data_IF_559958763405
#
_entry.id   IF_559958763405
#
_cell.length_a   1.000
_cell.length_b   1.000
_cell.length_c   1.000
_cell.angle_alpha   90.00
_cell.angle_beta   90.00
_cell.angle_gamma   90.00
#
_symmetry.space_group_name_H-M   'P 1'
#
loop_
_entity.id
_entity.type
_entity.pdbx_description
1 polymer ?
#
# COMPACT_ATOMS: atom_id res chain seq x y z
N UNK A 1 4.45 33.37 26.88
CA UNK A 1 5.57 34.50 27.14
C UNK A 1 7.20 33.82 27.22
N UNK A 2 7.41 32.63 27.88
CA UNK A 2 8.77 32.41 28.23
C UNK A 2 9.73 31.70 27.08
N UNK A 3 8.64 31.12 26.07
CA UNK A 3 9.23 30.15 25.23
C UNK A 3 9.04 31.78 23.68
N UNK A 4 8.40 32.56 23.43
CA UNK A 4 8.70 34.04 22.91
C UNK A 4 10.12 34.82 22.95
N UNK A 5 10.48 34.99 24.12
CA UNK A 5 11.47 35.63 24.84
C UNK A 5 12.28 34.22 24.26
N UNK A 6 12.57 33.15 24.59
CA UNK A 6 13.75 32.21 24.35
C UNK A 6 13.64 32.09 22.63
N UNK A 7 12.31 31.78 21.66
CA UNK A 7 12.64 31.63 20.49
C UNK A 7 13.77 33.11 20.04
N UNK A 8 13.52 34.20 20.53
CA UNK A 8 14.35 35.10 20.27
C UNK A 8 16.20 35.49 20.31
N UNK A 9 16.51 34.19 21.09
CA UNK A 9 18.03 34.95 21.69
C UNK A 9 19.00 33.18 21.33
N UNK A 10 18.49 32.04 21.43
CA UNK A 10 19.12 30.93 21.41
C UNK A 10 18.25 29.75 19.98
N UNK A 11 17.26 29.68 19.94
CA UNK A 11 16.96 28.85 18.53
C UNK A 11 16.47 29.49 17.31
N UNK A 12 17.01 29.40 16.16
CA UNK A 12 16.54 29.64 14.89
C UNK A 12 14.96 29.38 14.47
N UNK A 13 14.37 31.26 14.83
CA UNK A 13 12.61 31.68 13.97
C UNK A 13 12.21 30.14 13.01
N UNK A 14 13.07 29.87 12.09
CA UNK A 14 13.00 29.07 10.89
C UNK A 14 12.19 27.90 11.31
N UNK A 15 12.37 27.39 13.04
CA UNK A 15 12.21 25.59 12.52
C UNK A 15 11.13 26.00 13.84
N UNK A 16 10.93 26.57 14.77
CA UNK A 16 9.50 27.41 15.76
C UNK A 16 8.89 28.30 15.36
N UNK A 17 7.78 28.44 14.49
CA UNK A 17 7.17 29.86 14.61
C UNK A 17 7.06 30.26 15.83
N UNK A 18 6.74 31.76 15.59
CA UNK A 18 6.45 32.08 17.19
C UNK A 18 4.73 31.77 17.59
N UNK A 19 4.14 31.30 18.79
CA UNK A 19 2.56 30.59 18.67
C UNK A 19 2.07 32.03 18.74
N UNK A 20 2.13 33.32 18.88
CA UNK A 20 1.09 34.17 18.62
C UNK A 20 0.97 34.20 17.07
N UNK A 21 2.05 34.14 16.38
CA UNK A 21 2.23 34.36 14.74
C UNK A 21 1.27 33.54 14.14
N UNK A 22 0.50 32.24 15.12
CA UNK A 22 0.29 31.07 14.52
C UNK A 22 -1.56 31.42 14.75
N UNK A 23 -1.62 31.99 16.25
CA UNK A 23 -3.04 32.42 16.61
C UNK A 23 -2.99 33.52 15.56
N UNK A 24 -2.16 34.79 15.43
CA UNK A 24 -2.78 35.88 13.96
C UNK A 24 -3.23 35.36 12.87
N UNK A 25 -2.51 34.46 12.76
CA UNK A 25 -3.04 33.93 11.04
C UNK A 25 -4.14 33.20 11.04
N UNK A 26 -4.37 32.40 12.07
CA UNK A 26 -5.49 31.62 12.47
C UNK A 26 -6.95 32.35 12.62
N UNK A 27 -6.55 33.87 13.26
CA UNK A 27 -7.70 34.46 13.22
C UNK A 27 -8.08 35.02 11.62
N UNK A 28 -6.84 35.50 11.35
CA UNK A 28 -7.18 35.80 9.69
C UNK A 28 -7.37 34.73 8.39
N UNK A 29 -7.23 33.69 8.66
CA UNK A 29 -7.79 32.85 7.71
C UNK A 29 -9.36 32.28 8.31
N UNK A 30 -10.02 32.81 9.22
CA UNK A 30 -11.03 32.25 9.93
C UNK A 30 -11.84 33.67 9.48
N UNK A 31 -11.39 35.06 9.65
CA UNK A 31 -12.18 35.96 8.98
C UNK A 31 -11.94 36.08 7.08
N UNK A 32 -11.72 35.41 6.68
CA UNK A 32 -11.18 35.13 4.92
C UNK A 32 -12.05 34.08 4.71
N UNK A 33 -12.89 33.73 5.34
CA UNK A 33 -13.31 31.87 5.46
C UNK A 33 -12.50 31.07 4.42
N UNK A 34 -11.28 31.04 4.49
CA UNK A 34 -10.46 30.27 3.28
C UNK A 34 -10.29 29.09 4.63
N UNK A 35 -10.26 29.05 5.42
CA UNK A 35 -10.16 27.62 6.68
C UNK A 35 -11.40 26.74 6.24
N UNK A 36 -12.70 27.60 6.11
CA UNK A 36 -13.52 26.33 5.99
C UNK A 36 -14.10 25.53 4.66
N UNK A 37 -13.22 26.63 3.40
CA UNK A 37 -13.22 26.04 2.36
C UNK A 37 -12.15 25.27 2.43
N UNK A 38 -10.80 25.34 2.76
CA UNK A 38 -9.51 23.86 2.90
C UNK A 38 -10.26 23.05 3.50
N UNK A 39 -10.72 23.44 4.95
CA UNK A 39 -11.00 22.02 5.52
C UNK A 39 -12.51 20.72 5.05
N UNK A 40 -13.23 21.95 3.84
CA UNK A 40 -14.24 20.71 3.63
C UNK A 40 -13.74 20.20 1.96
N UNK A 41 -13.02 20.89 1.86
CA UNK A 41 -12.12 20.10 0.54
C UNK A 41 -11.41 18.72 1.11
N UNK A 42 -10.73 19.07 2.09
CA UNK A 42 -10.15 17.75 3.27
C UNK A 42 -11.35 16.93 3.10
N UNK A 43 -12.17 17.23 3.95
CA UNK A 43 -13.00 16.09 4.46
C UNK A 43 -13.98 15.34 3.36
N UNK A 44 -14.14 16.51 1.95
CA UNK A 44 -14.50 15.99 1.25
C UNK A 44 -13.70 14.46 0.27
N UNK A 45 -12.22 15.07 0.07
CA UNK A 45 -11.21 14.34 -0.14
C UNK A 45 -11.22 12.84 0.66
N UNK A 46 -11.25 13.44 1.65
CA UNK A 46 -10.75 11.63 2.91
C UNK A 46 -11.96 11.21 2.64
N UNK A 47 -13.36 11.73 2.72
CA UNK A 47 -14.63 10.89 2.52
C UNK A 47 -14.95 10.06 1.11
N UNK A 48 -14.51 10.12 -0.22
CA UNK A 48 -14.78 10.13 -0.88
C UNK A 48 -13.45 8.82 -0.86
N UNK A 49 -12.10 9.29 -0.41
CA UNK A 49 -10.87 8.02 -0.57
C UNK A 49 -11.22 7.21 0.32
N UNK A 50 -11.90 7.29 1.72
CA UNK A 50 -12.19 6.44 2.17
C UNK A 50 -13.27 5.24 1.28
N UNK A 51 -14.37 6.14 1.22
CA UNK A 51 -15.53 5.36 0.54
C UNK A 51 -14.87 4.30 -0.77
N UNK A 52 -14.05 4.97 -1.36
CA UNK A 52 -13.53 4.32 -2.59
C UNK A 52 -12.89 3.21 -2.58
N UNK A 53 -11.81 3.80 -1.20
CA UNK A 53 -10.89 2.36 -1.36
C UNK A 53 -11.20 1.46 -0.67
N UNK A 54 -12.36 1.61 0.83
CA UNK A 54 -13.14 0.38 1.57
C UNK A 54 -13.95 -0.49 0.49
N UNK A 55 -14.79 0.30 -0.64
CA UNK A 55 -15.56 -0.53 -1.49
C UNK A 55 -14.67 -1.50 -2.13
N UNK A 56 -13.30 -0.83 -2.94
CA UNK A 56 -12.39 -1.80 -3.78
C UNK A 56 -11.96 -3.09 -3.20
N UNK A 57 -11.80 -2.42 -2.29
CA UNK A 57 -10.97 -3.58 -0.71
C UNK A 57 -11.76 -4.86 -0.46
N UNK A 58 -13.27 -4.29 0.01
CA UNK A 58 -14.44 -5.17 0.13
C UNK A 58 -14.47 -6.46 -1.05
N UNK A 59 -14.54 -5.37 -2.31
CA UNK A 59 -15.15 -6.31 -3.04
C UNK A 59 -13.55 -7.51 -3.75
N UNK A 60 -12.81 -6.88 -3.65
CA UNK A 60 -11.54 -7.61 -4.23
C UNK A 60 -10.78 -8.83 -3.25
N UNK A 61 -11.12 -8.09 -1.83
CA UNK A 61 -11.54 -9.62 -0.49
C UNK A 61 -12.51 -10.75 -0.94
N UNK A 62 -14.09 -10.11 -0.93
CA UNK A 62 -15.00 -10.93 -1.46
C UNK A 62 -14.48 -11.80 -2.96
N UNK A 63 -14.03 -11.73 -4.14
CA UNK A 63 -13.74 -12.12 -5.23
C UNK A 63 -12.44 -13.06 -4.63
N UNK A 64 -11.51 -12.93 -4.26
CA UNK A 64 -10.64 -13.43 -3.82
C UNK A 64 -10.75 -14.72 -2.88
N UNK A 65 -11.51 -14.19 -1.40
CA UNK A 65 -12.01 -15.45 -0.89
C UNK A 65 -12.97 -16.26 -1.44
N UNK A 66 -13.91 -15.48 -2.20
CA UNK A 66 -15.18 -17.06 -2.87
C UNK A 66 -14.11 -17.97 -3.76
N UNK A 67 -13.07 -17.16 -4.71
CA UNK A 67 -12.76 -18.42 -5.64
C UNK A 67 -11.53 -18.97 -4.60
N UNK A 68 -11.00 -18.87 -3.64
CA UNK A 68 -10.29 -19.96 -2.59
C UNK A 68 -10.95 -20.69 -2.27
N UNK A 69 -12.20 -20.22 -1.86
CA UNK A 69 -13.40 -21.21 -0.73
C UNK A 69 -13.83 -22.05 -1.86
N UNK A 70 -14.15 -21.82 -2.80
CA UNK A 70 -14.91 -22.97 -3.98
C UNK A 70 -13.91 -23.28 -4.16
N UNK A 71 -12.22 -23.37 -4.80
CA UNK A 71 -11.07 -24.20 -4.62
C UNK A 71 -10.77 -25.19 -3.33
N UNK A 72 -10.93 -24.45 -2.62
CA UNK A 72 -10.67 -25.52 -1.35
C UNK A 72 -11.88 -26.63 -1.32
N UNK A 73 -13.30 -25.86 -1.13
CA UNK A 73 -14.39 -26.94 -0.61
C UNK A 73 -13.96 -28.03 -2.21
N UNK A 74 -13.63 -27.91 -3.12
CA UNK A 74 -13.35 -28.61 -4.46
C UNK A 74 -12.39 -29.69 -3.81
N UNK A 75 -11.63 -29.50 -3.01
CA UNK A 75 -10.55 -29.95 -2.56
C UNK A 75 -11.15 -30.54 -1.18
N UNK A 76 -12.20 -31.84 -0.77
CA UNK A 76 -13.09 -32.42 -0.08
C UNK A 76 -12.21 -32.51 0.88
N UNK A 77 -12.88 -32.95 2.17
CA UNK A 77 -11.65 -34.10 3.20
C UNK A 77 -11.37 -34.90 2.97
N UNK A 78 -11.94 -35.69 1.87
CA UNK A 78 -11.27 -37.27 1.47
C UNK A 78 -9.55 -37.17 1.31
N UNK A 79 -8.86 -35.63 0.87
CA UNK A 79 -7.36 -36.23 1.44
C UNK A 79 -7.25 -36.32 2.69
N UNK A 80 -7.46 -35.78 3.32
CA UNK A 80 -7.04 -35.58 4.93
C UNK A 80 -7.55 -37.08 5.57
N UNK A 81 -8.83 -37.72 5.23
CA UNK A 81 -8.84 -39.06 5.70
C UNK A 81 -7.80 -39.95 5.09
N UNK A 82 -7.57 -39.59 3.48
CA UNK A 82 -6.28 -40.69 3.04
C UNK A 82 -4.99 -40.71 3.36
N UNK A 83 -4.76 -39.22 3.84
CA UNK A 83 -3.44 -38.99 4.49
C UNK A 83 -3.16 -39.85 5.46
N UNK A 84 -4.03 -39.66 6.84
CA UNK A 84 -4.09 -39.89 7.73
C UNK A 84 -3.85 -41.96 7.51
N UNK A 85 -4.70 -42.46 6.66
CA UNK A 85 -4.53 -43.70 6.34
C UNK A 85 -3.55 -44.20 5.94
N UNK A 86 -2.82 -43.36 5.58
CA UNK A 86 -1.43 -43.61 4.83
C UNK A 86 -0.11 -43.13 5.65
N UNK A 87 -0.61 -42.95 7.25
CA UNK A 87 0.28 -42.28 8.06
C UNK A 87 1.10 -41.40 8.56
N UNK A 88 0.70 -40.70 7.22
CA UNK A 88 1.40 -38.72 6.98
C UNK A 88 1.32 -38.42 8.29
N UNK A 89 2.89 -37.85 8.80
CA UNK A 89 2.70 -36.81 9.85
C UNK A 89 2.33 -35.30 9.71
N UNK A 90 1.97 -35.38 10.86
CA UNK A 90 1.90 -33.55 11.14
C UNK A 90 2.51 -32.65 10.11
N UNK A 91 3.79 -33.06 10.29
CA UNK A 91 4.36 -31.98 9.55
C UNK A 91 4.23 -32.06 7.96
N UNK A 92 4.55 -33.13 7.84
CA UNK A 92 3.88 -33.91 6.12
C UNK A 92 2.17 -33.04 5.57
N UNK A 93 1.49 -33.34 6.51
CA UNK A 93 0.30 -32.59 6.46
C UNK A 93 -0.06 -30.80 6.01
N UNK A 94 1.32 -30.47 7.50
CA UNK A 94 1.41 -28.81 7.29
C UNK A 94 2.21 -28.57 5.98
N UNK A 95 3.29 -28.62 5.62
CA UNK A 95 4.13 -28.44 4.60
C UNK A 95 3.40 -29.20 3.01
N UNK A 96 3.55 -29.84 2.71
CA UNK A 96 2.83 -30.60 1.49
C UNK A 96 1.60 -30.17 1.01
N UNK A 97 0.33 -29.95 2.35
CA UNK A 97 -0.73 -30.18 1.78
C UNK A 97 -1.11 -28.63 2.32
N UNK A 98 -1.14 -28.08 3.53
CA UNK A 98 -1.76 -26.57 3.96
C UNK A 98 -0.79 -25.67 3.14
N UNK A 99 0.76 -25.66 3.27
CA UNK A 99 1.79 -24.70 2.80
C UNK A 99 1.60 -24.39 1.21
N UNK A 100 1.64 -25.40 0.46
CA UNK A 100 0.65 -25.50 -1.24
C UNK A 100 -0.39 -24.87 -1.27
N UNK A 101 -1.40 -24.87 -0.67
CA UNK A 101 -2.40 -24.81 -0.47
C UNK A 101 -2.93 -23.06 0.21
N UNK A 102 -2.13 -22.31 0.58
CA UNK A 102 -1.89 -21.09 1.30
C UNK A 102 -0.87 -20.22 0.80
N UNK A 103 -0.13 -21.03 -0.45
CA UNK A 103 0.66 -20.32 -1.20
C UNK A 103 0.37 -19.12 -2.15
N UNK A 104 -0.62 -19.06 -2.93
CA UNK A 104 -1.51 -18.76 -3.31
C UNK A 104 -2.19 -16.87 -2.48
N UNK A 105 -2.48 -17.12 -1.40
CA UNK A 105 -2.80 -16.61 0.02
C UNK A 105 -1.55 -15.49 -0.14
N UNK A 106 -0.46 -16.24 0.05
CA UNK A 106 0.97 -15.32 0.53
C UNK A 106 1.26 -14.55 -0.52
N UNK A 107 1.39 -15.19 -1.94
CA UNK A 107 1.78 -14.40 -3.28
C UNK A 107 0.87 -13.19 -3.45
N UNK A 108 -0.52 -12.92 -3.02
CA UNK A 108 -1.20 -12.70 -2.77
C UNK A 108 -1.28 -11.19 -1.94
N UNK A 109 -0.62 -11.50 -0.71
CA UNK A 109 -0.78 -10.73 0.19
C UNK A 109 0.83 -9.62 -0.17
N UNK A 110 1.14 -10.35 -0.50
CA UNK A 110 3.19 -9.96 -1.18
C UNK A 110 3.25 -8.84 -2.12
N UNK A 111 1.77 -9.34 -3.25
CA UNK A 111 1.50 -8.63 -4.59
C UNK A 111 0.96 -6.58 -3.97
N UNK A 112 -0.11 -6.96 -2.83
CA UNK A 112 -1.00 -5.67 -2.19
C UNK A 112 0.17 -5.06 -1.46
N UNK A 113 1.00 -6.04 -0.10
CA UNK A 113 1.08 -5.41 0.78
C UNK A 113 2.74 -4.43 -0.12
N UNK A 114 3.50 -4.96 -0.71
CA UNK A 114 4.91 -4.52 -1.47
C UNK A 114 4.67 -2.88 -1.85
N UNK A 115 3.53 -2.62 -2.52
CA UNK A 115 3.42 -1.34 -3.16
C UNK A 115 2.82 -0.38 -1.70
N UNK A 116 1.97 -0.73 -1.01
CA UNK A 116 1.88 0.09 -0.04
C UNK A 116 2.83 0.35 1.03
N UNK A 117 3.75 -0.65 1.45
CA UNK A 117 5.39 -0.59 2.06
C UNK A 117 5.82 0.90 1.21
N UNK A 118 6.20 0.50 -0.25
CA UNK A 118 6.99 1.84 -0.91
C UNK A 118 6.21 2.89 -0.42
N UNK A 119 4.77 3.24 -1.11
CA UNK A 119 4.45 4.35 -0.61
C UNK A 119 4.64 4.97 0.70
N UNK A 120 4.39 3.79 1.96
CA UNK A 120 4.65 4.43 3.13
C UNK A 120 5.77 4.95 3.57
N UNK A 121 6.93 4.30 2.59
CA UNK A 121 8.15 4.27 2.66
C UNK A 121 8.77 5.82 2.04
N UNK A 122 8.39 6.28 1.24
CA UNK A 122 8.34 7.13 0.12
C UNK A 122 7.67 8.38 1.08
N UNK A 123 6.40 8.22 2.15
CA UNK A 123 6.14 9.29 2.71
C UNK A 123 6.64 9.36 4.16
N UNK A 124 7.39 8.53 4.48
CA UNK A 124 8.88 8.58 5.40
C UNK A 124 9.88 9.52 5.07
N UNK A 125 10.13 9.14 3.79
CA UNK A 125 11.44 9.79 3.41
C UNK A 125 11.50 11.38 3.03
N UNK A 126 9.98 11.74 2.99
CA UNK A 126 9.59 13.37 2.65
C UNK A 126 9.70 13.73 3.94
N UNK A 127 8.85 12.95 5.21
CA UNK A 127 9.04 13.74 6.18
C UNK A 127 10.40 13.84 6.97
N UNK A 128 10.92 12.94 7.53
CA UNK A 128 12.13 13.12 8.27
C UNK A 128 13.62 12.39 7.68
N UNK A 129 13.68 11.85 6.36
CA UNK A 129 15.11 11.94 5.83
C UNK A 129 15.73 13.11 5.11
N UNK A 130 16.63 13.02 5.38
CA UNK A 130 17.66 14.12 4.46
C UNK A 130 18.10 14.06 3.26
N UNK A 131 18.02 12.42 2.73
CA UNK A 131 18.59 11.84 1.79
C UNK A 131 17.58 10.72 1.10
N UNK A 132 17.39 10.48 0.15
CA UNK A 132 16.42 9.60 -0.59
C UNK A 132 15.75 10.32 -1.93
N UNK A 133 15.36 9.18 -2.62
CA UNK A 133 14.76 9.94 -3.75
C UNK A 133 13.55 10.53 -3.67
N UNK A 134 12.74 9.93 -2.74
CA UNK A 134 11.45 10.82 -2.27
C UNK A 134 11.81 12.37 -1.98
N UNK A 135 12.93 12.77 -0.49
CA UNK A 135 13.40 13.68 -0.17
C UNK A 135 14.13 14.61 -1.44
N UNK A 136 14.56 13.79 -2.53
CA UNK A 136 15.11 14.59 -3.66
C UNK A 136 14.04 15.22 -4.54
N UNK A 137 12.84 14.85 -4.66
CA UNK A 137 11.69 14.85 -5.20
C UNK A 137 11.19 16.19 -4.70
N UNK A 138 10.98 16.26 -3.36
CA UNK A 138 10.55 17.54 -2.40
C UNK A 138 11.51 18.66 -2.85
N UNK A 139 12.95 17.99 -2.45
CA UNK A 139 13.80 19.43 -2.25
C UNK A 139 13.78 20.26 -3.96
N UNK A 140 13.71 19.47 -5.17
CA UNK A 140 13.82 19.63 -6.09
C UNK A 140 12.20 20.61 -6.68
N UNK A 141 11.31 20.12 -6.03
CA UNK A 141 9.74 20.56 -6.44
C UNK A 141 9.85 22.22 -5.70
N UNK A 142 10.88 22.18 -4.16
CA UNK A 142 10.84 23.33 -3.16
C UNK A 142 11.63 24.82 -4.10
N UNK A 143 12.52 24.11 -4.85
CA UNK A 143 13.88 24.88 -5.87
C UNK A 143 12.97 25.08 -7.63
N UNK A 144 11.59 25.13 -7.43
CA UNK A 144 11.09 24.84 -8.75
C UNK A 144 11.62 24.54 -10.13
N UNK A 145 12.50 23.56 -9.97
CA UNK A 145 13.20 22.51 -10.77
C UNK A 145 12.52 21.18 -11.55
N UNK A 146 11.35 21.39 -12.12
CA UNK A 146 10.87 20.97 -12.84
C UNK A 146 10.85 19.31 -13.30
N UNK A 147 12.34 19.88 -13.71
CA UNK A 147 13.19 18.83 -14.98
C UNK A 147 14.02 17.39 -13.77
N UNK A 148 14.37 18.23 -13.11
CA UNK A 148 14.94 17.24 -11.65
C UNK A 148 13.72 16.25 -10.97
N UNK A 149 12.68 17.17 -10.49
CA UNK A 149 11.74 16.42 -9.96
C UNK A 149 10.95 15.49 -11.04
N UNK A 150 11.15 15.61 -12.21
CA UNK A 150 10.31 14.89 -13.24
C UNK A 150 11.04 13.58 -13.37
N UNK A 151 12.37 14.23 -13.43
CA UNK A 151 13.48 12.70 -13.54
C UNK A 151 13.77 11.69 -12.50
N UNK A 152 13.79 12.08 -11.19
CA UNK A 152 13.42 11.77 -10.21
C UNK A 152 12.43 10.71 -9.81
N UNK A 153 10.96 11.12 -10.04
CA UNK A 153 9.80 10.40 -10.25
C UNK A 153 10.30 9.45 -11.21
N UNK A 154 10.26 9.55 -12.48
CA UNK A 154 11.14 8.41 -13.58
C UNK A 154 11.81 7.50 -12.68
N UNK A 155 12.60 7.87 -12.28
CA UNK A 155 13.49 6.92 -11.60
C UNK A 155 12.87 6.07 -10.53
N UNK A 156 12.01 6.24 -10.44
CA UNK A 156 11.47 5.98 -8.61
C UNK A 156 10.40 5.11 -9.66
N UNK A 157 9.71 5.73 -10.38
CA UNK A 157 8.90 4.61 -10.93
C UNK A 157 9.26 3.22 -12.00
N UNK A 158 10.49 3.27 -12.57
CA UNK A 158 11.61 2.11 -12.52
C UNK A 158 11.74 1.01 -11.50
N UNK A 159 12.04 1.91 -10.30
CA UNK A 159 12.15 1.17 -9.35
C UNK A 159 10.90 0.43 -8.68
N UNK A 160 9.75 0.69 -8.46
CA UNK A 160 9.08 0.32 -8.06
C UNK A 160 8.64 -0.69 -9.50
N UNK A 161 8.53 -0.23 -10.68
CA UNK A 161 8.35 -1.74 -11.79
C UNK A 161 9.19 -2.54 -11.73
N UNK A 162 10.26 -2.70 -11.36
CA UNK A 162 11.77 -3.45 -10.93
C UNK A 162 11.03 -4.55 -9.98
N UNK A 163 10.89 -3.71 -8.83
CA UNK A 163 9.89 -4.81 -7.40
C UNK A 163 8.94 -5.34 -7.37
N UNK A 164 7.87 -4.81 -8.22
CA UNK A 164 6.91 -5.34 -8.59
C UNK A 164 6.94 -6.50 -9.51
N UNK A 165 7.66 -6.37 -10.71
CA UNK A 165 8.33 -7.53 -11.47
C UNK A 165 8.97 -8.51 -11.15
N UNK A 166 9.77 -8.40 -9.58
CA UNK A 166 10.60 -9.67 -8.92
C UNK A 166 9.70 -10.08 -8.40
N UNK A 167 8.76 -9.48 -7.77
CA UNK A 167 7.31 -10.29 -6.78
C UNK A 167 6.63 -11.06 -7.51
N UNK A 168 6.54 -10.55 -9.26
CA UNK A 168 5.35 -11.30 -10.04
C UNK A 168 6.31 -12.52 -10.87
N UNK A 169 8.18 -12.41 -10.85
CA UNK A 169 8.39 -13.53 -10.91
C UNK A 169 8.85 -14.54 -9.84
N UNK A 170 8.64 -14.22 -8.73
CA UNK A 170 8.51 -15.01 -7.47
C UNK A 170 7.27 -15.69 -7.84
N UNK A 171 5.88 -15.09 -7.95
CA UNK A 171 4.45 -15.70 -7.70
C UNK A 171 4.51 -17.11 -8.93
N UNK A 172 5.07 -16.46 -10.32
CA UNK A 172 5.09 -17.44 -11.11
C UNK A 172 6.14 -18.86 -11.40
N UNK A 173 7.21 -18.68 -9.92
CA UNK A 173 7.79 -19.75 -9.58
C UNK A 173 7.18 -20.70 -8.41
N UNK A 174 6.20 -19.84 -7.69
CA UNK A 174 6.09 -20.41 -6.23
C UNK A 174 4.51 -21.25 -6.71
N UNK A 175 3.75 -20.55 -7.78
CA UNK A 175 2.56 -21.01 -8.17
C UNK A 175 2.65 -22.14 -9.36
N UNK A 176 3.80 -22.31 -10.07
CA UNK A 176 4.33 -23.08 -11.56
C UNK A 176 3.54 -24.65 -11.24
N UNK A 177 3.10 -24.91 -9.79
CA UNK A 177 2.66 -26.22 -9.68
C UNK A 177 1.18 -26.09 -9.72
N UNK A 178 0.55 -25.01 -10.32
CA UNK A 178 -1.04 -24.76 -10.57
C UNK A 178 -1.50 -25.55 -11.62
N UNK A 179 -2.17 -26.81 -11.72
CA UNK A 179 -2.65 -26.64 -13.22
C UNK A 179 -3.47 -25.58 -13.81
N UNK A 180 -2.95 -24.66 -14.98
CA UNK A 180 -4.07 -23.56 -15.69
C UNK A 180 -5.35 -24.30 -16.06
N UNK A 181 -6.54 -23.23 -15.45
CA UNK A 181 -7.91 -23.88 -15.34
C UNK A 181 -8.37 -24.06 -16.85
N UNK A 182 -8.70 -25.70 -17.37
CA UNK A 182 -8.87 -25.63 -19.09
C UNK A 182 -9.60 -24.69 -19.00
N UNK A 183 -9.65 -24.37 -20.67
CA UNK A 183 -10.89 -23.04 -21.14
C UNK A 183 -12.42 -23.42 -21.12
N UNK A 184 -13.11 -23.29 -20.41
CA UNK A 184 -14.39 -23.42 -20.31
C UNK A 184 -14.89 -23.73 -21.84
N UNK A 185 -15.30 -24.88 -22.65
CA UNK A 185 -15.61 -25.23 -23.90
C UNK A 185 -16.41 -24.33 -23.95
N UNK A 186 -16.52 -23.51 -25.22
CA UNK A 186 -17.42 -22.35 -25.72
C UNK A 186 -18.99 -23.17 -26.21
N UNK A 187 -20.09 -23.24 -25.39
CA UNK A 187 -21.36 -23.52 -25.54
C UNK A 187 -21.35 -23.13 -26.69
N UNK A 188 -21.77 -24.38 -27.74
CA UNK A 188 -22.12 -24.11 -28.55
C UNK A 188 -24.25 -24.19 -28.82
N UNK A 189 -24.51 -22.69 -28.99
CA UNK A 189 -25.48 -22.27 -29.19
C UNK A 189 -26.24 -22.64 -30.28
N UNK A 190 -27.29 -24.30 -30.14
CA UNK A 190 -27.48 -24.52 -31.05
C UNK A 190 -28.96 -24.12 -30.84
#
# INVERSE_FOLDING_TARGET
MVWEIAAGRFIDPFWFSSPLRIVTHLIQWTREGALFGHLMVTLRETFLGYLLGSAAGILTFFITFYATFSGLRAVKPAYKEIARVVGASERQIFLKMNLPAASPWIVFALKVGVPFSLIGAIIGEFMAASRGLGYMIQFNTNQFDTTGAASEVLVLMVCVMLFNGAVNRLECYVLRWRPRAPAAPARELG
#
